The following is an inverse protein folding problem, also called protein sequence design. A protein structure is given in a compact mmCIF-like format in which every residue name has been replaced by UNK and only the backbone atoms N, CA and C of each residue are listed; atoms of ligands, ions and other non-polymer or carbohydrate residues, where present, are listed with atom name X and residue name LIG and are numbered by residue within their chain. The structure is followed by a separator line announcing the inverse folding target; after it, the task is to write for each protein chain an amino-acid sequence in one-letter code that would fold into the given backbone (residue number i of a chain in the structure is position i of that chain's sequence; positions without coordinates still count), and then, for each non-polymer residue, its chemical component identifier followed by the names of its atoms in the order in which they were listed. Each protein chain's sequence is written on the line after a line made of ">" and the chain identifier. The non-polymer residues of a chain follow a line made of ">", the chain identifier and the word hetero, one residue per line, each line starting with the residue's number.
data_IF_595089013058
#
_entry.id   IF_595089013058
#
_cell.length_a   1.000
_cell.length_b   1.000
_cell.length_c   1.000
_cell.angle_alpha   90.00
_cell.angle_beta   90.00
_cell.angle_gamma   90.00
#
_symmetry.space_group_name_H-M   'P 1'
#
loop_
_entity.id
_entity.type
_entity.pdbx_description
1 polymer ?
2 non-polymer ?
3 water ?
#
# COMPACT_ATOMS: atom_id res chain seq x y z
N UNK A 8 -4.97 12.31 3.01
CA UNK A 8 -4.35 13.53 2.51
C UNK A 8 -5.31 14.24 1.57
N UNK A 9 -4.92 15.41 1.08
CA UNK A 9 -5.80 16.23 0.25
C UNK A 9 -5.35 16.27 -1.20
N UNK A 10 -6.32 16.28 -2.12
CA UNK A 10 -6.02 16.40 -3.53
C UNK A 10 -5.66 17.85 -3.84
N UNK A 11 -6.05 18.73 -2.93
CA UNK A 11 -5.66 20.14 -2.98
C UNK A 11 -4.21 20.28 -2.50
N UNK A 12 -3.82 19.43 -1.56
CA UNK A 12 -2.43 19.36 -1.12
C UNK A 12 -1.52 18.92 -2.26
N UNK A 13 -1.99 17.93 -3.02
CA UNK A 13 -1.22 17.38 -4.12
C UNK A 13 -1.14 18.36 -5.29
N UNK A 14 -2.22 19.12 -5.47
CA UNK A 14 -2.21 20.21 -6.42
C UNK A 14 -1.09 21.18 -6.05
N UNK A 15 -1.02 21.53 -4.76
CA UNK A 15 0.05 22.37 -4.24
C UNK A 15 1.41 21.73 -4.49
N UNK A 16 1.53 20.47 -4.08
CA UNK A 16 2.77 19.71 -4.24
C UNK A 16 3.21 19.62 -5.70
N UNK A 17 2.26 19.46 -6.61
CA UNK A 17 2.55 19.35 -8.03
C UNK A 17 3.27 20.59 -8.59
N UNK A 18 2.96 21.76 -8.03
CA UNK A 18 3.54 23.01 -8.51
C UNK A 18 5.03 23.08 -8.24
N UNK A 19 5.46 22.44 -7.16
CA UNK A 19 6.85 22.51 -6.72
C UNK A 19 7.74 21.49 -7.43
N UNK A 20 7.24 20.93 -8.53
CA UNK A 20 8.01 19.98 -9.33
C UNK A 20 7.70 20.19 -10.81
N UNK A 21 8.53 19.64 -11.68
CA UNK A 21 8.29 19.68 -13.13
C UNK A 21 8.70 18.37 -13.80
N UNK A 22 8.46 18.28 -15.10
CA UNK A 22 8.86 17.11 -15.88
C UNK A 22 8.01 15.87 -15.66
N UNK A 23 8.65 14.70 -15.70
CA UNK A 23 7.96 13.43 -15.48
C UNK A 23 7.65 13.19 -14.03
N UNK A 24 7.47 14.27 -13.28
CA UNK A 24 7.31 14.19 -11.84
C UNK A 24 6.11 15.02 -11.40
N UNK A 25 5.99 16.23 -11.92
CA UNK A 25 4.85 17.08 -11.60
C UNK A 25 3.57 16.52 -12.22
N UNK A 26 3.71 15.74 -13.28
CA UNK A 26 2.54 15.20 -13.97
C UNK A 26 2.18 13.85 -13.34
N UNK A 27 3.14 13.22 -12.70
CA UNK A 27 2.82 12.05 -11.92
C UNK A 27 2.08 12.50 -10.66
N UNK A 28 2.46 13.67 -10.15
CA UNK A 28 1.75 14.32 -9.05
C UNK A 28 0.30 14.65 -9.39
N UNK A 29 0.06 15.14 -10.61
CA UNK A 29 -1.27 15.52 -11.08
C UNK A 29 -2.06 14.27 -11.46
N UNK A 30 -1.39 13.29 -12.06
CA UNK A 30 -2.02 12.02 -12.38
C UNK A 30 -2.52 11.35 -11.11
N UNK A 31 -1.65 11.32 -10.10
CA UNK A 31 -1.98 10.81 -8.77
C UNK A 31 -3.19 11.50 -8.14
N UNK A 32 -3.19 12.84 -8.19
CA UNK A 32 -4.26 13.66 -7.60
C UNK A 32 -5.60 13.51 -8.33
N UNK A 33 -5.56 13.53 -9.65
CA UNK A 33 -6.75 13.33 -10.47
C UNK A 33 -7.41 12.00 -10.12
N UNK A 34 -6.57 11.00 -9.90
CA UNK A 34 -7.01 9.66 -9.53
C UNK A 34 -7.83 9.67 -8.25
N UNK A 35 -7.26 10.30 -7.22
CA UNK A 35 -7.96 10.40 -5.94
C UNK A 35 -9.28 11.16 -6.09
N UNK A 36 -9.25 12.23 -6.87
CA UNK A 36 -10.46 13.00 -7.10
C UNK A 36 -11.45 12.19 -7.94
N UNK A 37 -10.94 11.39 -8.87
CA UNK A 37 -11.79 10.52 -9.69
C UNK A 37 -12.48 9.41 -8.90
N UNK A 38 -11.75 8.82 -7.95
CA UNK A 38 -12.23 7.65 -7.23
C UNK A 38 -13.12 7.95 -6.01
N UNK A 39 -13.24 9.22 -5.65
CA UNK A 39 -14.13 9.60 -4.56
C UNK A 39 -15.56 9.15 -4.88
N UNK A 40 -16.24 8.62 -3.87
CA UNK A 40 -17.65 8.19 -3.99
C UNK A 40 -17.88 7.02 -4.97
N UNK A 41 -16.81 6.41 -5.45
CA UNK A 41 -16.90 5.29 -6.39
C UNK A 41 -16.96 3.98 -5.61
N UNK A 42 -17.52 2.91 -6.21
CA UNK A 42 -17.60 1.62 -5.53
C UNK A 42 -16.22 1.07 -5.13
N UNK A 43 -16.14 0.39 -3.98
CA UNK A 43 -14.86 -0.12 -3.46
C UNK A 43 -14.11 -0.98 -4.47
N UNK A 44 -14.83 -1.88 -5.13
CA UNK A 44 -14.21 -2.79 -6.08
C UNK A 44 -13.49 -2.02 -7.20
N UNK A 45 -14.07 -0.88 -7.61
CA UNK A 45 -13.46 -0.01 -8.61
C UNK A 45 -12.20 0.63 -8.02
N UNK A 46 -12.34 1.15 -6.81
CA UNK A 46 -11.24 1.82 -6.12
C UNK A 46 -10.03 0.90 -5.94
N UNK A 47 -10.28 -0.31 -5.43
CA UNK A 47 -9.22 -1.29 -5.25
C UNK A 47 -8.50 -1.61 -6.55
N UNK A 48 -9.27 -1.93 -7.58
CA UNK A 48 -8.68 -2.35 -8.85
C UNK A 48 -7.93 -1.23 -9.54
N UNK A 49 -8.51 -0.03 -9.58
CA UNK A 49 -7.87 1.10 -10.26
C UNK A 49 -6.62 1.63 -9.52
N UNK A 50 -6.65 1.66 -8.19
CA UNK A 50 -5.46 2.08 -7.42
C UNK A 50 -4.34 1.06 -7.56
N UNK A 51 -4.71 -0.22 -7.44
CA UNK A 51 -3.75 -1.31 -7.57
C UNK A 51 -3.07 -1.20 -8.92
N UNK A 52 -3.90 -1.16 -9.95
CA UNK A 52 -3.42 -1.06 -11.33
C UNK A 52 -2.62 0.22 -11.60
N UNK A 53 -2.98 1.33 -10.96
CA UNK A 53 -2.29 2.59 -11.19
C UNK A 53 -0.85 2.55 -10.70
N UNK A 54 -0.65 1.89 -9.57
CA UNK A 54 0.66 1.87 -8.95
C UNK A 54 1.47 0.71 -9.44
N UNK A 55 0.81 -0.36 -9.87
CA UNK A 55 1.58 -1.44 -10.47
C UNK A 55 2.15 -1.03 -11.84
N UNK A 56 1.78 0.18 -12.31
CA UNK A 56 2.48 0.84 -13.43
C UNK A 56 3.81 1.49 -13.01
N UNK A 57 4.06 1.58 -11.70
CA UNK A 57 5.30 2.20 -11.23
C UNK A 57 6.49 1.24 -11.23
N UNK A 58 7.67 1.78 -10.99
CA UNK A 58 8.91 1.04 -11.06
C UNK A 58 9.15 0.15 -9.84
N UNK A 59 9.38 -1.14 -10.07
CA UNK A 59 9.64 -2.09 -8.99
C UNK A 59 11.13 -2.15 -8.64
N UNK A 60 11.51 -1.53 -7.52
CA UNK A 60 12.93 -1.47 -7.16
C UNK A 60 13.31 -2.66 -6.29
N UNK A 61 14.34 -3.37 -6.70
CA UNK A 61 14.84 -4.51 -5.92
C UNK A 61 16.10 -4.06 -5.20
N UNK A 62 16.22 -4.43 -3.95
CA UNK A 62 17.37 -4.03 -3.16
C UNK A 62 18.61 -4.81 -3.60
N UNK A 63 19.63 -4.09 -4.11
CA UNK A 63 20.85 -4.74 -4.61
C UNK A 63 21.51 -5.67 -3.60
N UNK A 64 21.20 -5.53 -2.31
CA UNK A 64 21.78 -6.39 -1.28
C UNK A 64 20.90 -7.61 -0.99
N UNK A 65 19.73 -7.35 -0.42
CA UNK A 65 18.82 -8.42 -0.01
C UNK A 65 18.15 -9.12 -1.20
N UNK A 66 18.09 -8.44 -2.34
CA UNK A 66 17.38 -8.97 -3.49
C UNK A 66 15.89 -8.80 -3.32
N UNK A 67 15.50 -8.02 -2.32
CA UNK A 67 14.10 -7.78 -2.04
C UNK A 67 13.85 -6.38 -1.48
N UNK A 68 13.26 -6.34 -0.30
CA UNK A 68 12.97 -5.10 0.38
C UNK A 68 14.23 -4.57 1.04
N UNK A 69 14.34 -3.25 1.19
CA UNK A 69 15.37 -2.69 2.07
C UNK A 69 14.74 -2.46 3.45
N UNK A 70 15.38 -1.66 4.28
CA UNK A 70 14.86 -1.42 5.62
C UNK A 70 14.13 -0.07 5.78
N UNK A 71 13.73 0.52 4.66
CA UNK A 71 13.26 1.90 4.66
C UNK A 71 11.90 2.10 4.00
N UNK A 72 10.85 2.31 4.78
CA UNK A 72 9.52 2.53 4.20
C UNK A 72 9.44 3.88 3.44
N UNK A 73 9.39 3.87 2.11
CA UNK A 73 9.24 5.12 1.35
C UNK A 73 7.90 5.78 1.65
N UNK A 74 7.90 7.09 1.89
CA UNK A 74 6.64 7.84 1.98
C UNK A 74 6.05 7.88 0.59
N UNK A 75 4.72 8.09 0.48
CA UNK A 75 4.10 8.16 -0.84
C UNK A 75 4.72 9.25 -1.69
N UNK A 76 4.94 10.43 -1.10
CA UNK A 76 5.50 11.55 -1.86
C UNK A 76 6.84 11.11 -2.48
N UNK A 77 7.67 10.48 -1.65
CA UNK A 77 8.91 9.85 -2.10
C UNK A 77 8.71 8.79 -3.17
N UNK A 78 7.65 7.99 -3.05
CA UNK A 78 7.34 6.98 -4.05
C UNK A 78 7.04 7.67 -5.37
N UNK A 79 6.29 8.77 -5.30
CA UNK A 79 5.98 9.58 -6.49
C UNK A 79 7.25 10.22 -7.11
N UNK A 80 8.06 10.87 -6.29
CA UNK A 80 9.29 11.51 -6.77
C UNK A 80 10.27 10.49 -7.36
N UNK A 81 10.49 9.40 -6.61
CA UNK A 81 11.43 8.37 -7.01
C UNK A 81 10.88 7.56 -8.19
N UNK A 82 9.58 7.71 -8.43
CA UNK A 82 8.92 7.00 -9.50
C UNK A 82 8.71 5.52 -9.20
N UNK A 83 8.79 5.13 -7.92
CA UNK A 83 8.62 3.73 -7.56
C UNK A 83 9.28 3.33 -6.24
N UNK A 84 9.48 2.02 -6.04
CA UNK A 84 10.00 1.47 -4.78
C UNK A 84 9.95 -0.06 -4.71
N UNK A 85 10.09 -0.63 -3.52
CA UNK A 85 10.02 -2.09 -3.37
C UNK A 85 8.66 -2.56 -2.84
N UNK A 86 8.50 -3.86 -2.61
CA UNK A 86 7.17 -4.38 -2.31
C UNK A 86 6.54 -3.73 -1.06
N UNK A 87 7.35 -3.42 -0.05
CA UNK A 87 6.80 -2.69 1.10
C UNK A 87 6.34 -1.30 0.65
N UNK A 88 7.16 -0.63 -0.13
CA UNK A 88 6.82 0.72 -0.57
C UNK A 88 5.55 0.76 -1.41
N UNK A 89 5.37 -0.25 -2.26
CA UNK A 89 4.15 -0.39 -3.05
C UNK A 89 2.92 -0.50 -2.15
N UNK A 90 2.98 -1.38 -1.15
CA UNK A 90 1.85 -1.57 -0.24
C UNK A 90 1.53 -0.27 0.50
N UNK A 91 2.57 0.51 0.83
CA UNK A 91 2.41 1.75 1.56
C UNK A 91 1.62 2.83 0.79
N UNK A 92 2.01 3.13 -0.44
CA UNK A 92 1.32 4.19 -1.18
C UNK A 92 -0.10 3.76 -1.57
N UNK A 93 -0.27 2.47 -1.86
CA UNK A 93 -1.61 1.97 -2.14
C UNK A 93 -2.48 2.18 -0.92
N UNK A 94 -1.93 1.90 0.26
CA UNK A 94 -2.64 2.08 1.52
C UNK A 94 -3.13 3.52 1.65
N UNK A 95 -2.22 4.47 1.55
CA UNK A 95 -2.61 5.86 1.73
C UNK A 95 -3.52 6.40 0.63
N UNK A 96 -3.28 6.00 -0.61
CA UNK A 96 -4.14 6.40 -1.72
C UNK A 96 -5.58 5.94 -1.47
N UNK A 97 -5.74 4.67 -1.11
CA UNK A 97 -7.07 4.13 -0.84
C UNK A 97 -7.77 4.83 0.33
N UNK A 98 -7.01 5.21 1.37
CA UNK A 98 -7.60 5.93 2.49
C UNK A 98 -8.10 7.30 2.04
N UNK A 99 -7.30 7.98 1.22
CA UNK A 99 -7.65 9.26 0.61
C UNK A 99 -8.96 9.25 -0.21
N UNK A 100 -9.23 8.15 -0.90
CA UNK A 100 -10.44 8.08 -1.71
C UNK A 100 -11.63 7.61 -0.88
N UNK A 101 -11.40 7.37 0.41
CA UNK A 101 -12.51 7.14 1.33
C UNK A 101 -12.67 5.72 1.83
N UNK A 102 -11.72 4.84 1.54
CA UNK A 102 -11.77 3.54 2.19
C UNK A 102 -11.43 3.74 3.65
N UNK A 103 -12.27 3.22 4.56
CA UNK A 103 -11.96 3.29 5.99
C UNK A 103 -10.60 2.68 6.32
N UNK A 104 -9.75 3.44 7.02
CA UNK A 104 -8.38 3.01 7.33
C UNK A 104 -8.32 1.63 7.98
N UNK A 105 -9.29 1.33 8.83
CA UNK A 105 -9.28 0.05 9.55
C UNK A 105 -9.63 -1.15 8.67
N UNK A 106 -10.01 -0.91 7.42
CA UNK A 106 -10.25 -2.02 6.49
C UNK A 106 -8.97 -2.40 5.72
N UNK A 107 -7.89 -1.68 6.00
CA UNK A 107 -6.63 -1.85 5.27
C UNK A 107 -5.48 -2.17 6.22
N UNK A 108 -4.72 -3.21 5.90
CA UNK A 108 -3.53 -3.60 6.68
C UNK A 108 -2.35 -3.94 5.76
N UNK A 109 -1.16 -3.52 6.16
CA UNK A 109 0.03 -3.89 5.43
C UNK A 109 0.47 -5.25 5.99
N UNK A 110 0.70 -6.23 5.11
CA UNK A 110 0.89 -7.61 5.52
C UNK A 110 2.28 -8.11 5.14
N UNK A 111 2.97 -8.68 6.11
CA UNK A 111 4.25 -9.33 5.90
C UNK A 111 3.99 -10.83 5.75
N UNK A 112 4.31 -11.38 4.58
CA UNK A 112 3.99 -12.79 4.33
C UNK A 112 5.20 -13.60 3.88
N UNK A 113 5.19 -14.90 4.19
CA UNK A 113 6.16 -15.81 3.60
C UNK A 113 5.68 -16.23 2.22
N UNK A 114 6.53 -16.03 1.23
CA UNK A 114 6.19 -16.36 -0.16
C UNK A 114 6.81 -17.68 -0.58
N UNK A 115 5.98 -18.63 -0.99
CA UNK A 115 6.49 -19.94 -1.40
C UNK A 115 7.14 -19.89 -2.77
N UNK A 116 6.52 -19.15 -3.68
CA UNK A 116 7.03 -18.98 -5.04
C UNK A 116 8.40 -18.29 -5.06
N UNK A 117 8.47 -17.09 -4.49
CA UNK A 117 9.70 -16.31 -4.47
C UNK A 117 10.67 -16.80 -3.39
N UNK A 118 10.19 -17.73 -2.55
CA UNK A 118 10.94 -18.27 -1.42
C UNK A 118 11.65 -17.22 -0.57
N UNK A 119 10.92 -16.18 -0.20
CA UNK A 119 11.45 -15.13 0.66
C UNK A 119 10.28 -14.35 1.24
N UNK A 120 10.61 -13.32 2.01
CA UNK A 120 9.58 -12.45 2.61
C UNK A 120 9.00 -11.51 1.56
N UNK A 121 7.71 -11.25 1.65
CA UNK A 121 7.02 -10.44 0.67
C UNK A 121 5.87 -9.67 1.32
N UNK A 122 5.82 -8.38 1.05
CA UNK A 122 4.78 -7.54 1.61
C UNK A 122 3.64 -7.22 0.66
N UNK A 123 2.42 -7.28 1.16
CA UNK A 123 1.24 -6.97 0.37
C UNK A 123 0.33 -6.03 1.16
N UNK A 124 -0.71 -5.54 0.47
CA UNK A 124 -1.78 -4.81 1.14
C UNK A 124 -2.99 -5.72 1.23
N UNK A 125 -3.52 -5.87 2.44
CA UNK A 125 -4.72 -6.69 2.63
C UNK A 125 -5.92 -5.77 2.87
N UNK A 126 -7.01 -6.03 2.12
CA UNK A 126 -8.24 -5.28 2.31
C UNK A 126 -9.30 -6.19 2.92
N UNK A 127 -9.91 -5.75 4.01
CA UNK A 127 -10.94 -6.52 4.69
C UNK A 127 -12.33 -5.93 4.49
N UNK A 128 -13.13 -6.56 3.61
CA UNK A 128 -14.49 -6.12 3.30
C UNK A 128 -15.26 -5.88 4.59
N UNK A 129 -15.27 -6.91 5.45
CA UNK A 129 -15.85 -6.81 6.78
C UNK A 129 -14.81 -7.32 7.78
N UNK A 130 -14.97 -7.01 9.07
CA UNK A 130 -13.91 -7.38 10.01
C UNK A 130 -13.58 -8.88 10.08
N UNK A 131 -14.60 -9.73 9.99
CA UNK A 131 -14.36 -11.17 10.07
C UNK A 131 -13.94 -11.77 8.74
N UNK A 132 -14.03 -10.97 7.68
CA UNK A 132 -13.85 -11.45 6.32
C UNK A 132 -12.42 -11.91 6.07
N UNK A 133 -12.25 -12.90 5.21
CA UNK A 133 -10.91 -13.14 4.67
C UNK A 133 -10.59 -12.00 3.69
N UNK A 134 -9.38 -11.45 3.78
CA UNK A 134 -9.01 -10.24 3.04
C UNK A 134 -8.77 -10.48 1.56
N UNK A 135 -8.90 -9.42 0.78
CA UNK A 135 -8.44 -9.40 -0.60
C UNK A 135 -6.99 -8.95 -0.61
N UNK A 136 -6.17 -9.55 -1.49
CA UNK A 136 -4.73 -9.26 -1.49
C UNK A 136 -4.34 -8.37 -2.67
N UNK A 137 -3.92 -7.14 -2.36
CA UNK A 137 -3.39 -6.22 -3.38
C UNK A 137 -1.89 -6.34 -3.44
N UNK A 138 -1.44 -7.14 -4.40
CA UNK A 138 -0.04 -7.47 -4.52
C UNK A 138 0.61 -6.59 -5.57
N UNK A 139 1.91 -6.37 -5.43
CA UNK A 139 2.67 -5.64 -6.43
C UNK A 139 3.24 -6.62 -7.46
N UNK A 140 3.22 -7.91 -7.14
CA UNK A 140 3.72 -8.93 -8.06
C UNK A 140 2.63 -9.91 -8.53
N UNK A 141 1.44 -9.35 -8.76
CA UNK A 141 0.27 -10.09 -9.20
C UNK A 141 -0.78 -9.05 -9.52
N UNK A 142 -1.37 -9.10 -10.71
CA UNK A 142 -2.35 -8.08 -11.10
C UNK A 142 -3.75 -8.48 -10.63
N UNK A 143 -3.95 -9.78 -10.43
CA UNK A 143 -5.20 -10.29 -9.89
C UNK A 143 -5.36 -9.90 -8.43
N UNK A 144 -6.54 -9.41 -8.08
CA UNK A 144 -6.85 -9.19 -6.68
C UNK A 144 -7.61 -10.40 -6.16
N UNK A 145 -6.95 -11.23 -5.36
CA UNK A 145 -7.57 -12.49 -4.95
C UNK A 145 -7.79 -12.57 -3.44
N UNK A 146 -8.73 -13.42 -3.05
CA UNK A 146 -8.95 -13.73 -1.64
C UNK A 146 -7.72 -14.43 -1.07
N UNK A 147 -7.48 -14.25 0.22
CA UNK A 147 -6.38 -14.91 0.94
C UNK A 147 -6.24 -16.39 0.57
N UNK A 148 -7.38 -17.09 0.56
CA UNK A 148 -7.39 -18.52 0.33
C UNK A 148 -7.00 -18.84 -1.11
N UNK A 149 -7.15 -17.87 -2.00
CA UNK A 149 -6.76 -18.08 -3.38
C UNK A 149 -5.33 -17.60 -3.59
N UNK A 150 -4.67 -17.25 -2.50
CA UNK A 150 -3.24 -16.99 -2.55
C UNK A 150 -2.50 -17.94 -1.61
N UNK A 151 -2.43 -19.23 -1.98
CA UNK A 151 -1.76 -20.18 -1.09
C UNK A 151 -0.24 -20.05 -1.18
N UNK A 152 0.24 -19.28 -2.16
CA UNK A 152 1.67 -18.95 -2.27
C UNK A 152 2.09 -17.96 -1.17
N UNK A 153 1.11 -17.46 -0.42
CA UNK A 153 1.39 -16.49 0.63
C UNK A 153 0.89 -16.97 1.99
N UNK A 154 1.79 -17.00 2.97
CA UNK A 154 1.42 -17.32 4.34
C UNK A 154 1.79 -16.13 5.25
N UNK A 155 0.76 -15.35 5.64
CA UNK A 155 0.98 -14.14 6.45
C UNK A 155 1.69 -14.47 7.74
N UNK A 156 2.55 -13.56 8.19
CA UNK A 156 3.21 -13.69 9.48
C UNK A 156 2.69 -12.63 10.42
N UNK A 157 2.53 -11.40 9.92
CA UNK A 157 1.93 -10.33 10.72
C UNK A 157 1.39 -9.20 9.85
N UNK A 158 0.49 -8.39 10.39
CA UNK A 158 -0.04 -7.30 9.60
C UNK A 158 -0.14 -6.09 10.47
N UNK A 159 -0.18 -4.92 9.87
CA UNK A 159 -0.20 -3.70 10.65
C UNK A 159 -0.82 -2.54 9.90
N UNK A 160 -1.26 -1.57 10.67
CA UNK A 160 -1.74 -0.30 10.13
C UNK A 160 -1.61 0.77 11.18
N UNK A 161 -2.30 1.88 10.98
CA UNK A 161 -2.20 3.00 11.89
C UNK A 161 -2.73 2.64 13.27
N UNK A 162 -3.42 1.51 13.37
CA UNK A 162 -4.23 1.18 14.56
C UNK A 162 -3.71 -0.01 15.35
N UNK A 163 -2.73 -0.73 14.83
CA UNK A 163 -2.15 -1.82 15.59
C UNK A 163 -1.32 -2.81 14.79
N UNK A 164 -0.96 -3.91 15.43
CA UNK A 164 -0.25 -4.99 14.78
C UNK A 164 -0.94 -6.29 15.15
N UNK A 165 -1.13 -7.16 14.14
CA UNK A 165 -1.85 -8.40 14.29
C UNK A 165 -0.92 -9.54 13.91
N UNK A 166 -0.61 -10.42 14.86
CA UNK A 166 0.20 -11.58 14.52
C UNK A 166 -0.70 -12.53 13.78
N UNK A 167 -0.20 -13.16 12.73
CA UNK A 167 -1.04 -13.99 11.87
C UNK A 167 -1.75 -15.02 12.72
N UNK A 168 -3.06 -15.15 12.47
CA UNK A 168 -4.00 -15.99 13.22
C UNK A 168 -4.68 -15.19 14.35
N UNK A 169 -4.31 -13.92 14.50
CA UNK A 169 -4.99 -13.03 15.44
C UNK A 169 -6.27 -12.48 14.80
N UNK A 170 -7.40 -12.81 15.41
CA UNK A 170 -8.67 -12.34 14.93
C UNK A 170 -9.11 -11.18 15.81
N UNK A 171 -9.62 -10.14 15.18
CA UNK A 171 -10.26 -9.07 15.91
C UNK A 171 -9.28 -8.04 16.40
N UNK A 172 -8.92 -8.13 17.68
CA UNK A 172 -8.14 -7.08 18.31
C UNK A 172 -6.66 -7.15 18.03
N UNK A 173 -6.03 -5.98 18.02
CA UNK A 173 -4.60 -5.80 17.84
C UNK A 173 -3.80 -6.66 18.83
N UNK A 174 -2.69 -7.23 18.37
CA UNK A 174 -1.83 -8.10 19.20
C UNK A 174 -1.05 -7.27 20.21
N UNK A 175 -0.93 -5.98 19.94
CA UNK A 175 -0.23 -5.06 20.84
C UNK A 175 -0.93 -4.88 22.19
N UNK A 181 0.40 0.50 17.45
CA UNK A 181 1.17 0.79 16.24
C UNK A 181 2.67 0.63 16.47
N UNK A 182 3.38 0.18 15.45
CA UNK A 182 4.84 0.06 15.51
C UNK A 182 5.50 1.41 15.64
N UNK A 183 6.71 1.43 16.17
CA UNK A 183 7.46 2.68 16.23
C UNK A 183 7.85 3.12 14.83
N UNK A 184 8.08 2.14 13.96
CA UNK A 184 8.51 2.38 12.59
C UNK A 184 7.39 3.06 11.78
N UNK A 185 6.14 2.74 12.11
CA UNK A 185 4.99 3.40 11.50
C UNK A 185 4.94 4.86 11.92
N UNK A 186 5.10 5.10 13.22
CA UNK A 186 5.11 6.44 13.80
C UNK A 186 6.11 7.33 13.08
N UNK A 187 7.31 6.78 12.86
CA UNK A 187 8.39 7.53 12.23
C UNK A 187 8.05 7.88 10.79
N UNK A 188 7.43 6.94 10.09
CA UNK A 188 6.92 7.20 8.73
C UNK A 188 5.90 8.36 8.73
N UNK A 189 4.93 8.30 9.65
CA UNK A 189 3.95 9.40 9.80
C UNK A 189 4.65 10.73 9.94
N UNK A 190 5.57 10.82 10.91
CA UNK A 190 6.37 12.02 11.11
C UNK A 190 7.07 12.48 9.84
N UNK A 191 7.62 11.52 9.09
CA UNK A 191 8.31 11.83 7.84
C UNK A 191 7.36 12.38 6.77
N UNK A 192 6.10 11.97 6.84
CA UNK A 192 5.11 12.40 5.86
C UNK A 192 4.53 13.78 6.14
N UNK A 193 4.69 14.26 7.36
CA UNK A 193 4.19 15.60 7.73
C UNK A 193 4.91 16.67 6.92
X LIG B 1 11.44 0.06 1.10
#
# INVERSE_FOLDING_TARGET
>A
STQAAPLISVEKIQKLAQSYQGDTRKRFTAWGNLIDSLKKKPVKIQLEKVNSFFNQFNYETDPITGASDDYWKSPVEFIVDGGGDCEDFAIIKYFTLVAVGVPSDQLRITYAASLTLNQAHMVLSFYPTPESEPLILDSLESKILKASARPDLKPVYSFNAEGLWLAKTRGESSLXGDSKSLGKWDALMKRME
>B hetero
1 CA CA
#
